data_IF_987221173435
#
_entry.id   IF_987221173435
#
_cell.length_a   1.000
_cell.length_b   1.000
_cell.length_c   1.000
_cell.angle_alpha   90.00
_cell.angle_beta   90.00
_cell.angle_gamma   90.00
#
_symmetry.space_group_name_H-M   'P 1'
#
loop_
_entity.id
_entity.type
_entity.pdbx_description
1 polymer ?
#
# COMPACT_ATOMS: atom_id res chain seq x y z
N UNK A 1 -1.71 0.79 -1.46
CA UNK A 1 -1.61 2.35 -1.35
C UNK A 1 -2.93 3.22 -1.76
N UNK A 2 -3.57 2.47 -2.89
CA UNK A 2 -5.04 3.12 -3.04
C UNK A 2 -6.22 3.01 -2.04
N UNK A 3 -6.78 4.50 -1.84
CA UNK A 3 -7.46 4.71 -1.02
C UNK A 3 -8.68 5.59 -1.10
N UNK A 4 -9.98 5.07 -0.47
CA UNK A 4 -11.24 6.07 -1.19
C UNK A 4 -11.85 6.49 0.22
N UNK A 5 -11.23 7.48 0.64
CA UNK A 5 -11.48 8.26 1.77
C UNK A 5 -13.23 8.40 2.53
N UNK A 6 -13.91 8.59 1.64
CA UNK A 6 -15.04 8.83 1.46
C UNK A 6 -15.90 7.47 1.87
N UNK A 7 -15.39 6.16 1.40
CA UNK A 7 -15.75 4.98 1.90
C UNK A 7 -15.16 4.28 2.76
N UNK A 8 -13.31 4.48 2.74
CA UNK A 8 -12.73 4.03 3.79
C UNK A 8 -12.83 4.78 4.94
N UNK A 9 -12.18 3.77 5.91
CA UNK A 9 -12.17 4.10 7.38
C UNK A 9 -10.66 4.71 7.66
N UNK A 10 -10.00 3.86 6.87
CA UNK A 10 -8.21 4.10 7.06
C UNK A 10 -7.90 3.51 5.92
N UNK A 11 -6.44 3.59 5.51
CA UNK A 11 -5.50 2.81 4.92
C UNK A 11 -5.66 1.62 5.13
N UNK A 12 -5.81 1.30 6.28
CA UNK A 12 -5.92 -0.73 6.70
C UNK A 12 -6.75 -0.90 5.90
N UNK A 13 -8.43 -0.15 5.48
CA UNK A 13 -9.51 -0.52 4.39
C UNK A 13 -8.94 -1.08 3.25
N UNK A 14 -7.93 -0.56 2.13
CA UNK A 14 -6.86 -0.31 1.34
C UNK A 14 -6.20 -2.29 1.70
N UNK A 15 -5.25 -2.10 2.32
CA UNK A 15 -5.21 -3.56 2.72
C UNK A 15 -5.72 -5.11 2.73
N UNK A 16 -6.59 -4.34 3.32
CA UNK A 16 -7.97 -5.14 3.54
C UNK A 16 -8.45 -5.59 2.18
N UNK A 17 -8.20 -5.02 1.27
CA UNK A 17 -9.16 -4.97 -0.45
C UNK A 17 -7.74 -6.50 -1.17
N UNK A 18 -6.41 -6.24 -0.63
CA UNK A 18 -5.65 -6.76 -1.47
C UNK A 18 -4.57 -8.21 -0.37
N UNK A 19 -5.59 -8.40 0.58
CA UNK A 19 -5.38 -9.37 1.42
C UNK A 19 -5.07 -10.86 0.44
N UNK A 20 -5.77 -11.01 -0.54
CA UNK A 20 -5.29 -12.43 -1.21
C UNK A 20 -4.06 -12.38 -1.77
N UNK A 21 -3.66 -10.96 -2.50
CA UNK A 21 -2.08 -11.31 -2.17
C UNK A 21 -0.92 -11.18 -1.24
N UNK A 22 -1.38 -11.66 -0.15
CA UNK A 22 -0.63 -11.55 1.45
C UNK A 22 -0.48 -13.00 1.66
N UNK A 23 0.84 -13.11 2.16
CA UNK A 23 0.95 -14.09 3.31
C UNK A 23 0.29 -14.02 4.22
N UNK A 24 -0.44 -14.98 5.26
CA UNK A 24 -0.87 -15.36 6.44
C UNK A 24 -0.34 -14.56 7.64
N UNK A 25 0.69 -14.52 7.65
CA UNK A 25 1.82 -13.44 8.87
C UNK A 25 2.09 -12.28 8.48
N UNK A 26 2.13 -11.81 7.07
CA UNK A 26 1.50 -10.20 6.68
C UNK A 26 0.27 -9.91 6.95
N UNK A 27 -0.83 -10.50 6.32
CA UNK A 27 -2.13 -10.02 6.63
C UNK A 27 -2.32 -10.12 8.35
N UNK A 28 -1.94 -10.56 9.39
CA UNK A 28 -1.93 -10.28 10.40
C UNK A 28 -1.28 -9.08 10.86
N UNK A 29 -0.39 -8.79 10.46
CA UNK A 29 0.58 -7.51 10.58
C UNK A 29 -0.24 -6.36 9.85
N UNK A 30 -0.73 -6.38 9.07
CA UNK A 30 -1.42 -5.32 8.05
C UNK A 30 -2.38 -4.97 8.85
N UNK A 31 -3.47 -6.15 8.76
CA UNK A 31 -4.91 -5.77 9.11
C UNK A 31 -5.44 -5.88 10.67
N UNK A 32 -4.39 -6.16 11.41
CA UNK A 32 -4.52 -5.37 12.93
C UNK A 32 -5.04 -3.93 13.13
N UNK A 33 -5.72 -4.07 13.58
CA UNK A 33 -6.27 -1.93 13.94
C UNK A 33 -6.25 -2.00 14.98
N UNK A 34 -4.63 -1.19 15.31
CA UNK A 34 -3.23 -0.81 16.06
C UNK A 34 -4.25 0.20 16.43
N UNK A 35 -4.66 0.22 18.08
CA UNK A 35 -5.81 1.51 18.48
C UNK A 35 -4.23 2.55 18.66
N UNK A 36 -2.93 2.44 17.99
CA UNK A 36 -1.91 3.56 17.95
C UNK A 36 -2.00 4.10 16.54
N UNK A 37 -2.77 3.79 15.38
CA UNK A 37 -3.10 4.55 14.29
C UNK A 37 -3.94 5.68 15.22
N UNK A 38 -3.12 6.69 15.07
CA UNK A 38 -3.76 7.90 14.93
C UNK A 38 -4.82 7.73 13.86
N UNK A 39 -6.11 7.96 14.41
CA UNK A 39 -7.62 8.35 13.39
C UNK A 39 -7.11 8.94 12.15
N UNK A 40 -7.76 8.77 10.99
CA UNK A 40 -7.45 9.88 9.59
C UNK A 40 -7.35 10.88 9.87
N UNK A 41 -5.95 11.34 9.33
CA UNK A 41 -5.74 12.76 10.24
C UNK A 41 -6.60 13.96 8.84
N UNK A 42 -6.32 15.22 9.33
CA UNK A 42 -6.84 16.33 8.74
C UNK A 42 -7.12 16.32 7.09
N UNK A 43 -6.76 15.83 6.39
CA UNK A 43 -5.93 15.76 4.89
C UNK A 43 -6.74 14.46 4.47
N UNK A 44 -6.81 13.16 5.55
CA UNK A 44 -7.79 12.28 5.12
C UNK A 44 -9.50 13.09 4.77
N UNK A 45 -9.98 13.40 5.92
CA UNK A 45 -11.16 13.90 5.92
C UNK A 45 -11.18 15.06 4.79
N UNK A 46 -10.35 16.10 4.74
CA UNK A 46 -10.25 16.62 3.26
C UNK A 46 -10.74 16.14 2.05
N UNK A 47 -9.83 15.13 1.85
CA UNK A 47 -10.57 13.98 1.07
C UNK A 47 -11.77 13.40 0.84
N UNK A 48 -12.01 12.79 1.84
CA UNK A 48 -13.67 12.43 2.12
C UNK A 48 -14.49 13.20 1.82
N UNK A 49 -14.16 14.40 2.06
CA UNK A 49 -15.14 16.01 1.83
C UNK A 49 -15.46 16.38 0.24
N UNK A 50 -14.53 15.86 -0.06
CA UNK A 50 -13.90 16.47 -1.66
C UNK A 50 -14.25 15.21 -2.34
N UNK A 51 -14.92 14.03 -1.81
CA UNK A 51 -15.01 12.80 -2.36
C UNK A 51 -13.70 12.03 -3.77
N UNK A 52 -12.55 12.90 -3.07
CA UNK A 52 -11.36 12.01 -3.43
C UNK A 52 -10.95 10.71 -3.07
N UNK A 53 -10.42 10.76 -4.48
CA UNK A 53 -9.61 9.14 -4.49
C UNK A 53 -8.39 9.32 -4.57
N UNK A 54 -7.33 8.50 -3.75
CA UNK A 54 -6.25 8.60 -3.50
C UNK A 54 -5.50 7.64 -4.89
N UNK A 55 -5.09 7.76 -5.63
CA UNK A 55 -4.66 6.22 -6.50
C UNK A 55 -2.73 6.36 -6.39
N UNK A 56 -3.14 5.58 -6.27
CA UNK A 56 -0.84 4.81 -6.28
C UNK A 56 -0.70 4.17 -7.49
N UNK A 57 0.52 4.99 -7.94
CA UNK A 57 1.23 4.31 -9.13
C UNK A 57 2.56 4.17 -8.34
N UNK A 58 2.70 2.49 -8.84
CA UNK A 58 3.81 1.86 -8.40
C UNK A 58 4.99 1.24 -9.23
N UNK A 59 6.18 2.15 -8.95
CA UNK A 59 7.55 1.56 -9.66
C UNK A 59 8.39 0.32 -9.06
N UNK A 60 8.61 -0.67 -9.73
CA UNK A 60 9.25 -2.03 -9.04
C UNK A 60 10.78 -1.25 -9.71
N UNK A 61 11.81 -1.51 -8.55
CA UNK A 61 12.97 -1.22 -9.08
C UNK A 61 14.03 -2.38 -8.06
N UNK A 62 15.18 -2.84 -8.53
CA UNK A 62 15.91 -3.26 -7.96
C UNK A 62 17.00 -2.90 -7.65
N UNK A 63 17.89 -1.95 -6.88
CA UNK A 63 18.97 -1.85 -6.80
C UNK A 63 19.88 -2.36 -5.46
N UNK A 64 20.74 -3.06 -5.67
CA UNK A 64 21.61 -3.77 -4.15
C UNK A 64 20.27 -5.07 -3.53
N UNK A 65 19.63 -5.32 -4.37
CA UNK A 65 18.70 -6.94 -3.54
C UNK A 65 19.29 -8.18 -4.15
N UNK A 66 19.35 -8.70 -3.15
CA UNK A 66 19.60 -10.79 -3.27
C UNK A 66 19.36 -10.81 -4.66
N UNK A 67 19.85 -11.69 -5.66
CA UNK A 67 19.50 -12.15 -6.51
C UNK A 67 17.90 -13.34 -6.78
N UNK A 68 17.39 -13.03 -7.56
CA UNK A 68 15.87 -13.91 -7.42
C UNK A 68 16.25 -15.12 -7.21
N UNK A 69 15.20 -16.07 -6.64
CA UNK A 69 15.31 -17.30 -6.31
C UNK A 69 13.74 -18.10 -6.88
N UNK A 70 14.02 -19.59 -7.58
CA UNK A 70 12.70 -20.27 -7.37
C UNK A 70 11.24 -19.93 -6.75
N UNK A 71 11.61 -19.31 -5.37
CA UNK A 71 10.57 -19.14 -3.98
C UNK A 71 10.94 -17.58 -3.38
N UNK A 72 11.71 -16.88 -3.58
CA UNK A 72 12.02 -15.48 -3.28
C UNK A 72 12.21 -14.27 -3.80
N UNK A 73 11.43 -13.58 -4.28
CA UNK A 73 11.89 -12.13 -5.33
C UNK A 73 11.93 -11.01 -4.00
N UNK A 74 12.85 -10.19 -3.93
CA UNK A 74 12.97 -9.03 -3.17
C UNK A 74 13.05 -7.56 -4.61
N UNK A 75 12.55 -6.90 -3.74
CA UNK A 75 11.94 -5.57 -4.67
C UNK A 75 12.17 -4.38 -4.06
N UNK A 76 12.42 -2.87 -4.45
CA UNK A 76 12.27 -1.93 -3.83
C UNK A 76 10.95 -1.30 -4.78
N UNK A 77 9.83 -0.90 -3.91
CA UNK A 77 8.64 -0.16 -4.65
C UNK A 77 8.55 1.12 -4.33
N UNK A 78 8.60 1.78 -5.21
CA UNK A 78 8.33 3.21 -5.29
C UNK A 78 7.13 3.43 -5.54
N UNK A 79 5.85 4.48 -4.61
CA UNK A 79 5.14 4.54 -4.40
C UNK A 79 4.89 6.07 -4.59
N UNK A 80 4.10 6.62 -5.84
CA UNK A 80 3.60 7.98 -6.02
C UNK A 80 2.27 7.80 -6.01
N UNK A 81 1.36 8.45 -5.06
CA UNK A 81 0.20 8.76 -4.71
C UNK A 81 -0.23 10.27 -5.41
N UNK A 82 -1.65 10.04 -5.96
CA UNK A 82 -2.61 11.46 -6.57
C UNK A 82 -3.77 11.39 -6.02
N UNK A 83 -4.19 12.53 -5.53
CA UNK A 83 -5.73 12.84 -5.08
C UNK A 83 -5.94 13.13 -6.31
N UNK A 84 -7.34 12.67 -6.64
CA UNK A 84 -7.96 12.91 -7.72
C UNK A 84 -9.71 13.12 -7.11
N UNK A 85 -9.99 14.15 -7.67
CA UNK A 85 -11.50 14.94 -7.78
C UNK A 85 -12.09 15.17 -8.44
N UNK A 86 -13.06 15.52 -9.07
CA UNK A 86 -14.22 15.93 -10.15
C UNK A 86 -13.18 16.74 -11.13
N UNK A 87 -12.48 17.81 -10.06
CA UNK A 87 -11.77 19.04 -10.88
C UNK A 87 -10.61 19.26 -10.74
N UNK A 88 -10.09 18.25 -9.61
CA UNK A 88 -8.26 18.71 -9.29
C UNK A 88 -7.42 17.31 -9.26
N UNK A 89 -6.97 17.79 -9.72
CA UNK A 89 -5.05 16.47 -9.00
C UNK A 89 -4.73 17.18 -8.35
N UNK A 90 -4.33 16.45 -7.36
CA UNK A 90 -2.90 17.07 -6.44
C UNK A 90 -2.20 16.06 -6.09
N UNK A 91 -1.11 16.23 -6.24
CA UNK A 91 -0.23 15.23 -5.88
C UNK A 91 -0.25 15.06 -4.44
N UNK A 92 -0.25 13.74 -3.47
CA UNK A 92 0.23 13.55 -2.20
C UNK A 92 1.67 13.85 -2.20
N UNK A 93 2.06 14.25 -0.53
CA UNK A 93 3.59 14.64 0.08
C UNK A 93 4.69 13.50 -0.78
N UNK A 94 6.08 13.78 -0.50
CA UNK A 94 6.47 13.06 -0.95
C UNK A 94 6.43 11.42 -1.63
N UNK A 95 7.16 10.60 -2.28
CA UNK A 95 6.83 9.83 -3.00
C UNK A 95 7.70 8.49 -1.09
N UNK A 96 6.81 7.35 -1.58
CA UNK A 96 6.93 6.62 -0.16
C UNK A 96 7.51 5.21 -1.11
N UNK A 97 8.69 5.02 -0.26
CA UNK A 97 9.36 3.96 -0.93
C UNK A 97 9.64 2.93 -0.19
N UNK A 98 9.21 1.34 0.04
CA UNK A 98 8.78 0.55 0.36
C UNK A 98 10.05 -0.85 -0.33
N UNK A 99 10.52 -1.60 0.73
CA UNK A 99 11.32 -2.81 0.57
C UNK A 99 10.03 -3.81 1.01
N UNK A 100 10.70 -4.44 -0.32
CA UNK A 100 9.50 -6.05 -0.16
C UNK A 100 10.13 -7.10 -0.46
N UNK A 101 9.79 -8.35 0.08
CA UNK A 101 9.85 -9.45 -0.45
C UNK A 101 8.62 -10.26 -0.36
N UNK A 102 8.73 -11.26 -1.60
CA UNK A 102 7.65 -12.16 -2.35
C UNK A 102 7.80 -13.29 -1.94
N UNK A 103 6.83 -14.19 -1.84
CA UNK A 103 7.00 -15.90 -1.89
C UNK A 103 6.32 -16.26 -2.58
N UNK A 104 6.70 -17.36 -3.21
CA UNK A 104 5.70 -18.15 -3.96
C UNK A 104 5.09 -19.32 -3.63
N UNK A 105 3.70 -18.99 -3.50
CA UNK A 105 2.59 -20.13 -2.61
C UNK A 105 1.85 -20.69 -3.54
N UNK A 106 2.33 -21.92 -3.87
CA UNK A 106 1.87 -22.75 -4.95
C UNK A 106 2.38 -22.29 -6.47
N UNK A 107 1.11 -21.74 -7.19
CA UNK A 107 0.85 -21.38 -8.94
C UNK A 107 1.66 -19.43 -8.58
N UNK A 108 0.86 -18.90 -6.99
CA UNK A 108 0.92 -17.50 -7.07
C UNK A 108 2.22 -16.76 -6.36
N UNK A 109 2.40 -15.98 -6.66
CA UNK A 109 3.28 -15.17 -5.75
C UNK A 109 2.72 -13.91 -4.97
N UNK A 110 2.66 -13.73 -3.30
CA UNK A 110 2.79 -13.53 -2.48
C UNK A 110 3.67 -12.64 -1.88
N UNK A 111 2.99 -11.39 -1.42
CA UNK A 111 3.42 -10.72 -0.39
C UNK A 111 3.55 -10.58 0.76
N UNK A 112 5.44 -11.22 1.02
CA UNK A 112 5.37 -11.35 2.80
C UNK A 112 6.15 -10.21 3.35
N UNK A 113 6.57 -9.34 2.82
CA UNK A 113 7.12 -8.34 3.78
C UNK A 113 7.27 -6.99 3.21
N UNK A 114 6.76 -6.06 4.00
CA UNK A 114 7.00 -4.91 3.28
C UNK A 114 7.50 -4.21 4.59
N UNK A 115 8.34 -3.56 4.19
CA UNK A 115 9.39 -2.49 4.81
C UNK A 115 10.00 -1.26 4.97
N UNK A 116 9.37 0.02 5.47
CA UNK A 116 9.79 1.28 4.89
C UNK A 116 11.10 2.14 4.99
#
# INVERSE_FOLDING_TARGET
FTWYPSTDRSPTDGYARAREWFTDPLAQTLLVDTHTERGPGAQWNQWASDNAKVAANVTLGCSGCPPDTDALIHRVASIHQTAINENKTSTVATDTTVWVTLTKGGDQWLLDTIRY
#
